data_IF_168354526595
#
_entry.id   IF_168354526595
#
_cell.length_a   1.000
_cell.length_b   1.000
_cell.length_c   1.000
_cell.angle_alpha   90.00
_cell.angle_beta   90.00
_cell.angle_gamma   90.00
#
_symmetry.space_group_name_H-M   'P 1'
#
loop_
_entity.id
_entity.type
_entity.pdbx_description
1 polymer ?
#
# COMPACT_ATOMS: atom_id res chain seq x y z
N UNK A 1 1.58 -2.30 -14.34
CA UNK A 1 1.34 -0.95 -13.46
C UNK A 1 -0.34 -1.14 -14.20
N UNK A 2 -0.89 -1.18 -13.46
CA UNK A 2 -2.69 -1.37 -13.62
C UNK A 2 -2.97 0.44 -13.19
N UNK A 3 -3.93 0.86 -14.04
CA UNK A 3 -4.74 1.97 -13.82
C UNK A 3 -6.17 1.71 -13.47
N UNK A 4 -6.85 2.14 -12.05
CA UNK A 4 -8.59 2.08 -11.61
C UNK A 4 -8.92 3.68 -11.84
N UNK A 5 -9.87 3.96 -12.29
CA UNK A 5 -10.74 5.22 -12.20
C UNK A 5 -11.65 5.06 -12.34
N UNK A 6 -12.16 3.99 -11.61
CA UNK A 6 -14.07 3.44 -11.60
C UNK A 6 -14.38 3.01 -9.78
N UNK A 7 -15.03 3.48 -9.33
CA UNK A 7 -15.55 3.14 -7.38
C UNK A 7 -16.05 1.52 -8.11
N UNK A 8 -16.37 1.37 -8.91
CA UNK A 8 -17.28 -0.07 -9.57
C UNK A 8 -16.25 -1.39 -9.78
N UNK A 9 -14.93 -1.00 -9.64
CA UNK A 9 -13.78 -1.90 -9.80
C UNK A 9 -13.91 -3.00 -8.99
N UNK A 10 -13.73 -4.30 -8.98
CA UNK A 10 -13.74 -5.31 -8.30
C UNK A 10 -12.26 -4.68 -7.04
N UNK A 11 -11.45 -4.97 -7.81
CA UNK A 11 -9.87 -4.68 -6.98
C UNK A 11 -10.29 -3.29 -6.03
N UNK A 12 -10.65 -2.00 -6.75
CA UNK A 12 -10.60 -1.06 -6.18
C UNK A 12 -11.52 -1.35 -4.79
N UNK A 13 -12.68 -2.25 -4.56
CA UNK A 13 -13.37 -2.59 -3.81
C UNK A 13 -12.80 -2.87 -2.53
N UNK A 14 -11.98 -3.75 -2.99
CA UNK A 14 -10.57 -4.86 -2.41
C UNK A 14 -9.89 -3.54 -1.37
N UNK A 15 -9.64 -3.26 -2.03
CA UNK A 15 -8.80 -2.09 -1.24
C UNK A 15 -9.33 -1.32 -0.23
N UNK A 16 -9.99 -1.04 -0.83
CA UNK A 16 -11.36 -0.37 0.02
C UNK A 16 -11.18 -0.73 1.29
N UNK A 17 -12.47 -1.90 1.59
CA UNK A 17 -12.08 -2.76 2.52
C UNK A 17 -11.24 -3.10 2.92
N UNK A 18 -9.99 -3.21 3.19
CA UNK A 18 -9.23 -3.51 3.33
C UNK A 18 -8.25 -2.36 4.43
N UNK A 19 -8.40 -1.23 3.40
CA UNK A 19 -8.17 0.27 4.49
C UNK A 19 -8.80 0.65 5.68
N UNK A 20 -10.40 0.06 4.85
CA UNK A 20 -11.04 0.72 6.05
C UNK A 20 -11.39 -0.21 7.01
N UNK A 21 -10.95 -1.43 6.92
CA UNK A 21 -11.59 -2.49 8.15
C UNK A 21 -10.04 -2.70 8.56
N UNK A 22 -10.35 -2.42 9.96
CA UNK A 22 -9.40 -3.61 10.80
C UNK A 22 -9.66 -5.32 11.04
N UNK A 23 -10.44 -5.71 10.61
CA UNK A 23 -11.33 -6.47 10.99
C UNK A 23 -10.75 -7.65 9.74
N UNK A 24 -11.18 -6.90 8.47
CA UNK A 24 -10.44 -7.41 7.38
C UNK A 24 -8.97 -7.28 7.51
N UNK A 25 -8.15 -6.46 7.83
CA UNK A 25 -6.71 -6.55 7.49
C UNK A 25 -5.93 -7.82 8.76
N UNK A 26 -6.62 -7.93 9.91
CA UNK A 26 -6.56 -9.24 10.71
C UNK A 26 -6.91 -10.37 10.37
N UNK A 27 -8.20 -10.75 9.20
CA UNK A 27 -8.21 -11.57 8.27
C UNK A 27 -7.99 -11.81 7.19
N UNK A 28 -7.08 -11.08 6.94
CA UNK A 28 -5.87 -11.05 5.62
C UNK A 28 -4.40 -11.50 5.98
N UNK A 29 -4.25 -10.96 7.14
CA UNK A 29 -2.86 -11.18 7.42
C UNK A 29 -2.31 -10.00 6.49
N UNK A 30 -2.67 -8.67 6.25
CA UNK A 30 -2.70 -7.44 5.32
C UNK A 30 -2.40 -6.37 6.60
N UNK A 31 -1.26 -5.93 5.63
CA UNK A 31 -1.20 -3.88 6.48
C UNK A 31 -0.51 -3.17 5.57
N UNK A 32 -1.32 -2.11 6.01
CA UNK A 32 -0.93 -0.71 4.67
C UNK A 32 0.05 0.44 5.62
N UNK A 33 1.37 0.70 4.41
CA UNK A 33 1.55 1.51 5.20
C UNK A 33 1.28 2.71 3.97
N UNK A 34 1.82 4.12 4.71
CA UNK A 34 1.26 5.07 4.60
C UNK A 34 2.26 6.01 4.13
N UNK A 35 3.04 6.14 2.68
CA UNK A 35 4.14 7.66 2.79
C UNK A 35 5.02 6.94 2.30
N UNK A 36 6.17 7.61 2.03
CA UNK A 36 7.36 7.37 1.13
C UNK A 36 7.99 6.72 2.33
N UNK A 37 8.52 7.45 3.08
CA UNK A 37 9.50 6.82 4.65
C UNK A 37 9.25 5.78 4.76
N UNK A 38 7.91 5.37 5.14
CA UNK A 38 7.54 3.91 5.66
C UNK A 38 7.84 2.77 4.91
N UNK A 39 7.75 3.47 3.49
CA UNK A 39 7.51 2.57 2.29
C UNK A 39 8.96 2.01 1.68
N UNK A 40 9.73 2.98 2.34
CA UNK A 40 11.01 3.27 1.66
C UNK A 40 12.11 1.93 2.82
N UNK A 41 12.06 2.51 3.90
CA UNK A 41 12.43 1.74 4.99
C UNK A 41 11.89 0.19 5.16
N UNK A 42 10.28 -0.21 4.85
CA UNK A 42 10.06 -1.12 4.36
C UNK A 42 10.81 -1.87 3.45
N UNK A 43 11.28 -1.50 2.22
CA UNK A 43 11.63 -2.14 1.56
C UNK A 43 13.41 -2.57 1.74
N UNK A 44 14.09 -1.67 2.12
CA UNK A 44 15.26 -1.74 2.96
C UNK A 44 15.40 -2.68 3.33
N UNK A 45 14.63 -3.04 4.57
CA UNK A 45 14.77 -3.98 5.97
C UNK A 45 13.75 -5.15 5.75
N UNK A 46 12.93 -5.49 4.87
CA UNK A 46 11.76 -6.28 5.06
C UNK A 46 11.59 -7.24 4.09
N UNK A 47 11.34 -6.56 2.74
CA UNK A 47 11.36 -6.60 1.22
C UNK A 47 10.32 -5.91 0.72
N UNK A 48 9.81 -6.67 -0.30
CA UNK A 48 9.22 -6.12 -1.65
C UNK A 48 7.58 -6.24 -1.25
N UNK A 49 7.08 -4.86 -1.28
CA UNK A 49 5.40 -4.75 -0.98
C UNK A 49 4.80 -5.75 -1.74
N UNK A 50 3.40 -6.20 -1.07
CA UNK A 50 2.82 -6.74 -2.22
C UNK A 50 1.79 -5.89 -3.17
N UNK A 51 1.61 -5.06 -2.97
CA UNK A 51 1.31 -3.65 -4.32
C UNK A 51 1.50 -2.34 -3.65
N UNK A 52 2.17 -1.53 -4.27
CA UNK A 52 2.15 0.02 -4.55
C UNK A 52 0.86 0.10 -4.84
N UNK A 53 0.17 0.99 -4.05
CA UNK A 53 -0.84 2.09 -4.75
C UNK A 53 -0.96 3.54 -4.95
N UNK A 54 -0.75 4.40 -5.90
CA UNK A 54 -0.40 5.49 -6.22
C UNK A 54 -1.24 6.31 -6.94
N UNK A 55 -1.86 7.53 -6.25
CA UNK A 55 -2.46 8.59 -7.19
C UNK A 55 -1.94 9.33 -7.98
N UNK A 56 -3.07 9.72 -9.40
CA UNK A 56 -2.16 10.28 -10.52
C UNK A 56 -1.21 11.44 -9.79
N UNK A 57 -1.25 11.90 -9.39
CA UNK A 57 -0.81 13.44 -8.98
C UNK A 57 0.54 12.74 -8.37
N UNK A 58 0.51 11.74 -7.27
CA UNK A 58 1.31 11.34 -6.60
C UNK A 58 2.85 10.71 -7.56
N UNK A 59 2.19 10.00 -8.99
CA UNK A 59 3.30 9.66 -9.83
C UNK A 59 4.42 10.95 -10.44
N UNK A 60 3.58 12.17 -10.07
CA UNK A 60 4.64 13.41 -10.77
C UNK A 60 5.80 13.93 -9.49
N UNK A 61 5.56 12.91 -8.25
CA UNK A 61 6.43 13.34 -7.50
C UNK A 61 8.16 13.08 -7.08
N UNK A 62 9.21 13.38 -7.29
CA UNK A 62 10.11 12.97 -7.80
C UNK A 62 10.32 11.54 -6.81
N UNK A 63 9.97 11.99 -5.64
CA UNK A 63 10.97 10.87 -4.61
C UNK A 63 10.07 9.25 -5.12
N UNK A 64 8.03 9.36 -5.09
CA UNK A 64 7.42 8.64 -5.28
C UNK A 64 7.91 8.01 -7.18
N UNK A 65 8.68 9.06 -8.07
CA UNK A 65 8.58 8.80 -9.40
C UNK A 65 10.10 7.60 -9.42
N UNK A 66 11.10 8.27 -8.43
CA UNK A 66 12.04 7.30 -8.40
C UNK A 66 11.84 6.36 -7.64
N UNK A 67 11.26 5.84 -6.63
CA UNK A 67 11.01 4.97 -6.25
C UNK A 67 10.25 3.59 -6.91
N UNK A 68 9.44 4.13 -7.77
CA UNK A 68 8.50 3.48 -8.93
C UNK A 68 9.74 2.79 -10.51
N UNK A 69 10.25 3.62 -10.10
CA UNK A 69 11.33 3.65 -11.23
C UNK A 69 12.53 2.81 -10.78
N UNK A 70 12.78 2.43 -9.76
CA UNK A 70 13.96 1.38 -9.14
C UNK A 70 13.41 0.51 -9.70
N UNK A 71 12.36 -0.30 -9.94
CA UNK A 71 11.83 -1.65 -10.73
C UNK A 71 12.43 -2.48 -9.58
N UNK A 72 11.29 -2.39 -8.74
CA UNK A 72 11.37 -3.89 -7.62
C UNK A 72 10.45 -4.85 -8.48
N UNK A 73 11.22 -5.96 -8.80
CA UNK A 73 10.94 -7.02 -9.50
C UNK A 73 9.75 -7.69 -8.66
N UNK A 74 8.32 -8.20 -9.18
CA UNK A 74 7.78 -8.92 -8.50
C UNK A 74 6.10 -7.48 -7.69
N UNK A 75 5.97 -6.55 -7.78
CA UNK A 75 5.73 -5.89 -7.25
C UNK A 75 4.63 -5.30 -8.22
N UNK A 76 3.34 -5.09 -7.64
CA UNK A 76 1.54 -4.91 -8.54
C UNK A 76 1.79 -3.22 -7.84
N UNK A 77 2.02 -2.45 -9.31
CA UNK A 77 1.54 -1.12 -9.11
C UNK A 77 0.00 -0.76 -9.60
N UNK A 78 -0.67 0.11 -8.97
CA UNK A 78 -2.04 0.16 -8.89
C UNK A 78 -1.87 1.83 -8.80
N UNK A 79 -2.21 2.64 -10.22
CA UNK A 79 -2.69 4.24 -10.01
C UNK A 79 -3.58 4.07 -9.58
N UNK A 80 -4.50 5.16 -9.25
CA UNK A 80 -6.01 5.64 -8.77
C UNK A 80 -5.86 6.86 -8.83
N UNK A 81 -7.12 7.09 -9.97
CA UNK A 81 -7.24 8.96 -9.82
C UNK A 81 -7.36 9.86 -8.62
N UNK A 82 -7.05 10.65 -8.47
CA UNK A 82 -6.82 11.85 -7.27
C UNK A 82 -7.68 11.29 -6.59
N UNK A 83 -9.31 11.72 -6.71
CA UNK A 83 -10.53 11.65 -5.95
C UNK A 83 -10.84 9.93 -5.27
N UNK A 84 -10.77 9.16 -5.97
CA UNK A 84 -10.51 7.80 -5.68
C UNK A 84 -9.45 7.32 -4.63
N UNK A 85 -8.30 7.82 -4.55
CA UNK A 85 -7.22 7.41 -3.84
C UNK A 85 -7.70 8.42 -2.69
N UNK A 86 -7.95 9.44 -2.54
CA UNK A 86 -8.54 10.48 -1.68
C UNK A 86 -9.62 9.50 -0.61
N UNK A 87 -10.26 8.64 -0.89
CA UNK A 87 -11.67 8.38 -0.13
C UNK A 87 -10.89 7.06 -0.25
N UNK A 88 -10.11 6.65 -0.29
CA UNK A 88 -9.16 5.27 0.26
C UNK A 88 -8.47 5.62 1.51
N UNK A 89 -8.14 6.78 1.50
CA UNK A 89 -6.77 7.38 2.73
C UNK A 89 -7.74 7.61 3.84
N UNK A 90 -7.07 6.89 4.92
CA UNK A 90 -7.63 7.25 6.46
C UNK A 90 -6.82 8.21 6.88
N UNK A 91 -6.00 9.08 6.44
CA UNK A 91 -6.11 10.63 6.76
C UNK A 91 -5.90 11.73 5.79
N UNK A 92 -5.92 12.96 6.98
CA UNK A 92 -6.52 13.61 6.24
C UNK A 92 -5.83 14.53 4.97
N UNK A 93 -4.19 14.36 5.10
CA UNK A 93 -3.36 14.75 4.09
C UNK A 93 -2.54 13.23 3.49
N UNK A 94 -3.44 12.48 3.04
CA UNK A 94 -2.64 11.75 1.78
C UNK A 94 -1.26 12.18 1.33
N UNK A 95 -0.41 11.21 1.21
CA UNK A 95 0.75 10.84 0.90
C UNK A 95 0.94 10.72 -0.64
N UNK A 96 -0.16 10.17 -1.23
CA UNK A 96 0.02 9.93 -2.65
C UNK A 96 0.54 8.64 -3.14
N UNK A 97 1.06 7.73 -2.05
CA UNK A 97 1.42 6.79 -2.01
C UNK A 97 1.39 5.97 -0.87
N UNK A 98 0.70 4.49 -1.01
CA UNK A 98 0.60 3.39 0.08
C UNK A 98 1.12 2.45 -0.11
N UNK A 99 1.73 1.53 0.66
CA UNK A 99 2.05 0.13 0.30
C UNK A 99 1.24 -0.92 0.98
N UNK A 100 0.61 -1.94 0.28
CA UNK A 100 0.32 -3.20 0.95
C UNK A 100 1.05 -4.07 1.24
N UNK A 101 1.18 -4.90 2.39
CA UNK A 101 2.47 -5.65 2.86
C UNK A 101 2.34 -6.57 3.70
N UNK A 102 2.41 -7.67 3.68
CA UNK A 102 2.39 -9.22 4.93
C UNK A 102 2.65 -8.29 5.88
N UNK A 103 1.14 -8.55 7.43
CA UNK A 103 1.61 -8.15 8.23
C UNK A 103 2.68 -8.73 9.20
N UNK A 104 3.82 -7.49 10.07
CA UNK A 104 4.83 -8.28 9.93
C UNK A 104 4.11 -9.00 11.34
N UNK A 105 4.87 -10.45 11.59
CA UNK A 105 4.55 -11.44 12.72
C UNK A 105 5.15 -11.34 13.82
N UNK A 106 4.42 -10.99 14.95
CA UNK A 106 5.49 -10.89 16.49
C UNK A 106 6.52 -12.30 15.98
N UNK A 107 7.91 -12.01 16.44
CA UNK A 107 8.75 -13.51 16.73
C UNK A 107 8.28 -14.28 17.29
N UNK A 108 8.19 -15.24 17.29
CA UNK A 108 8.05 -16.55 17.98
C UNK A 108 8.74 -16.83 18.83
N UNK A 109 8.59 -16.90 19.09
CA UNK A 109 9.51 -17.06 19.38
C UNK A 109 8.60 -17.94 19.81
N UNK A 110 9.14 -17.77 19.84
CA UNK A 110 8.43 -18.38 19.97
C UNK A 110 7.67 -18.03 20.69
N UNK A 111 7.94 -17.99 20.92
CA UNK A 111 7.30 -17.91 21.15
C UNK A 111 6.29 -18.13 22.08
N UNK A 112 6.67 -18.06 21.83
CA UNK A 112 6.02 -17.91 22.36
C UNK A 112 5.79 -18.22 23.33
N UNK A 113 5.89 -18.21 23.01
CA UNK A 113 5.51 -18.74 23.45
C UNK A 113 5.41 -19.04 24.05
N UNK A 114 5.59 -18.66 23.62
CA UNK A 114 5.50 -18.60 24.16
C UNK A 114 5.61 -19.00 24.82
#
# INVERSE_FOLDING_TARGET
MRRIVSRDNPHYKVLKKLLQSGRERRRTGLAVLDGMHLIDAYSRHCGIPIEIVVSDSGTGRPEIASYLESGQVGVTITVLGDVLFAELAVVETPSGIMAIIDRPRPLQGPAPDM
#
